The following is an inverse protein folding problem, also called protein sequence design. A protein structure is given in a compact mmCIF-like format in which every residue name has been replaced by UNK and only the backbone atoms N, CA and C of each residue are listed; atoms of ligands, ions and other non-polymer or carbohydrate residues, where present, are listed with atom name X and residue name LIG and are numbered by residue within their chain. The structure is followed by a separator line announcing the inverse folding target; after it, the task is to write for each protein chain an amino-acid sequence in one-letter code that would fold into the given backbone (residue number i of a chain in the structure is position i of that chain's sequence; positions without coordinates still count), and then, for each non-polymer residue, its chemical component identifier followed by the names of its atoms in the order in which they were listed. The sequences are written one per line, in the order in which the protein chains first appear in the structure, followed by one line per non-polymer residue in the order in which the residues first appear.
data_IF_181265709430
#
_entry.id   IF_181265709430
#
_cell.length_a   1.000
_cell.length_b   1.000
_cell.length_c   1.000
_cell.angle_alpha   90.00
_cell.angle_beta   90.00
_cell.angle_gamma   90.00
#
_symmetry.space_group_name_H-M   'P 1'
#
loop_
_entity.id
_entity.type
_entity.pdbx_description
1 polymer ?
#
# COMPACT_ATOMS: atom_id res chain seq x y z
N UNK A 1 -8.32 12.62 22.27
CA UNK A 1 -6.89 12.75 21.30
C UNK A 1 -5.95 11.60 22.12
N UNK A 2 -5.61 11.92 23.70
CA UNK A 2 -5.15 11.11 24.67
C UNK A 2 -5.13 10.39 24.43
N UNK A 3 -6.11 9.41 24.36
CA UNK A 3 -5.96 8.11 23.96
C UNK A 3 -5.46 7.41 22.62
N UNK A 4 -5.74 8.21 21.29
CA UNK A 4 -4.84 7.65 20.16
C UNK A 4 -3.41 7.75 20.34
N UNK A 5 -3.44 9.01 20.81
CA UNK A 5 -1.80 8.96 21.18
C UNK A 5 -1.26 8.33 21.60
N UNK A 6 -1.69 7.32 22.87
CA UNK A 6 -1.43 6.46 24.00
C UNK A 6 -1.05 5.08 23.08
N UNK A 7 -2.42 4.62 22.29
CA UNK A 7 -2.48 3.92 21.43
C UNK A 7 -1.24 3.72 20.29
N UNK A 8 -0.70 4.57 19.48
CA UNK A 8 0.14 4.97 18.70
C UNK A 8 1.46 4.31 18.98
N UNK A 9 1.57 4.96 20.96
CA UNK A 9 2.96 4.86 21.23
C UNK A 9 3.40 3.23 21.50
N UNK A 10 1.96 3.00 22.33
CA UNK A 10 2.25 1.58 22.65
C UNK A 10 2.40 0.47 21.30
N UNK A 11 1.69 1.10 20.29
CA UNK A 11 2.42 0.20 19.17
C UNK A 11 3.41 0.71 18.38
N UNK A 12 4.12 1.64 18.85
CA UNK A 12 5.81 2.12 17.99
C UNK A 12 6.31 1.27 19.25
N UNK A 13 6.31 1.88 20.47
CA UNK A 13 6.74 0.88 21.18
C UNK A 13 7.30 -0.52 21.19
N UNK A 14 6.05 -1.44 20.44
CA UNK A 14 6.48 -3.03 20.28
C UNK A 14 7.50 -2.76 19.09
N UNK A 15 7.29 -1.85 18.42
CA UNK A 15 7.99 -2.19 17.03
C UNK A 15 9.64 -1.12 17.64
N UNK A 16 9.85 -0.96 18.11
CA UNK A 16 11.28 -0.48 18.96
C UNK A 16 11.26 0.62 18.75
N UNK A 17 10.31 1.71 19.22
CA UNK A 17 10.51 2.96 19.68
C UNK A 17 10.64 3.14 21.12
N UNK A 18 11.60 4.22 21.50
CA UNK A 18 12.42 5.14 20.65
C UNK A 18 14.02 4.90 19.99
N UNK A 19 14.00 4.36 20.79
CA UNK A 19 15.77 3.84 20.42
C UNK A 19 15.85 3.14 19.12
N UNK A 20 15.25 2.18 19.05
CA UNK A 20 15.57 1.41 17.89
C UNK A 20 15.22 1.60 16.47
N UNK A 21 15.85 0.89 15.36
CA UNK A 21 15.19 1.34 14.45
C UNK A 21 14.00 0.43 14.16
N UNK A 22 12.91 1.46 13.57
CA UNK A 22 11.38 0.80 13.14
C UNK A 22 11.21 -0.09 12.17
N UNK A 23 10.69 -1.41 13.09
CA UNK A 23 10.29 -2.58 12.60
C UNK A 23 9.36 -2.81 11.74
N UNK A 24 9.13 -3.46 10.61
CA UNK A 24 8.03 -2.84 9.73
C UNK A 24 6.36 -3.42 10.38
N UNK A 25 6.66 -3.92 11.37
CA UNK A 25 5.21 -4.05 12.04
C UNK A 25 4.83 -3.00 12.56
N UNK A 26 5.12 -2.02 12.47
CA UNK A 26 4.73 -0.60 13.13
C UNK A 26 3.89 -0.42 11.72
N UNK A 27 4.46 -0.24 10.67
CA UNK A 27 3.78 -0.31 8.73
C UNK A 27 2.60 -1.08 8.72
N UNK A 28 2.68 -2.13 9.05
CA UNK A 28 1.63 -3.01 9.21
C UNK A 28 0.35 -2.90 9.79
N UNK A 29 0.69 -3.00 11.00
CA UNK A 29 -0.56 -2.37 12.04
C UNK A 29 -1.00 -0.87 12.05
N UNK A 30 -0.16 -0.16 11.44
CA UNK A 30 -0.41 1.30 11.72
C UNK A 30 -2.07 1.77 10.83
N UNK A 31 -1.79 1.20 9.70
CA UNK A 31 -3.08 1.37 9.15
C UNK A 31 -4.38 1.15 9.56
N UNK A 32 -4.39 0.03 10.28
CA UNK A 32 -5.83 -0.41 11.10
C UNK A 32 -6.14 0.11 11.95
N UNK A 33 -4.90 0.71 12.99
CA UNK A 33 -4.98 1.47 14.11
C UNK A 33 -5.93 2.90 13.74
N UNK A 34 -5.14 3.41 12.72
CA UNK A 34 -5.42 4.73 12.70
C UNK A 34 -6.86 4.58 11.50
N UNK A 35 -7.32 3.63 10.77
CA UNK A 35 -8.30 3.63 10.23
C UNK A 35 -9.87 3.41 11.26
N UNK A 36 -9.72 2.84 12.60
CA UNK A 36 -10.45 2.54 13.51
C UNK A 36 -10.72 3.49 14.42
N UNK A 37 -9.62 4.37 14.72
CA UNK A 37 -10.13 5.43 15.55
C UNK A 37 -10.17 6.81 15.06
N UNK A 38 -9.60 6.85 13.55
CA UNK A 38 -10.22 8.13 13.00
C UNK A 38 -11.06 7.66 11.69
N UNK A 39 -12.46 8.30 12.42
CA UNK A 39 -13.43 7.86 11.74
C UNK A 39 -13.90 9.17 10.52
N UNK A 40 -12.78 10.00 10.21
CA UNK A 40 -12.93 11.05 9.22
C UNK A 40 -13.68 10.44 8.17
N UNK A 41 -14.26 12.11 7.30
CA UNK A 41 -14.46 11.77 5.78
C UNK A 41 -13.17 11.76 4.94
N UNK A 42 -13.62 11.48 3.92
CA UNK A 42 -12.68 11.81 2.50
C UNK A 42 -11.97 13.22 2.16
N UNK A 43 -13.17 14.20 2.71
CA UNK A 43 -13.17 15.49 3.02
C UNK A 43 -12.15 16.29 4.00
N UNK A 44 -12.60 15.91 5.08
CA UNK A 44 -11.66 16.58 6.35
C UNK A 44 -10.09 15.26 6.25
N UNK A 45 -9.96 14.18 5.61
CA UNK A 45 -8.92 13.41 5.24
C UNK A 45 -7.95 14.63 4.19
N UNK A 46 -8.68 14.96 3.09
CA UNK A 46 -7.83 15.69 2.36
C UNK A 46 -7.53 16.91 3.03
N UNK A 47 -7.37 17.32 3.95
CA UNK A 47 -7.22 18.67 4.76
C UNK A 47 -5.97 18.65 5.63
N UNK A 48 -4.50 19.04 4.66
CA UNK A 48 -3.25 19.09 5.74
C UNK A 48 -3.33 19.40 6.52
N UNK A 49 -3.84 20.44 7.57
CA UNK A 49 -4.02 20.78 9.18
C UNK A 49 -3.72 19.37 9.85
N UNK A 50 -5.22 18.34 9.08
CA UNK A 50 -5.58 17.36 10.18
C UNK A 50 -3.90 16.45 10.41
N UNK A 51 -3.11 15.85 9.02
CA UNK A 51 -2.37 15.49 9.11
C UNK A 51 -1.07 16.04 10.28
N UNK A 52 -0.87 17.73 9.53
CA UNK A 52 0.34 18.58 10.83
C UNK A 52 -0.32 18.50 12.11
N UNK A 53 -1.46 18.04 12.34
CA UNK A 53 -1.89 18.18 13.76
C UNK A 53 -1.07 16.83 14.01
N UNK A 54 -1.43 15.88 13.37
CA UNK A 54 -0.52 14.31 14.25
C UNK A 54 0.47 14.71 14.23
N UNK A 55 1.63 15.04 13.14
CA UNK A 55 2.63 14.84 13.47
C UNK A 55 3.42 15.93 13.74
N UNK A 56 2.62 17.27 14.07
CA UNK A 56 3.33 18.69 14.80
C UNK A 56 2.96 18.68 16.39
N UNK A 57 1.67 18.54 16.59
CA UNK A 57 1.10 18.49 18.14
C UNK A 57 1.05 17.20 18.87
N UNK A 58 0.55 15.98 18.29
CA UNK A 58 -0.03 15.09 18.87
C UNK A 58 1.26 14.04 19.11
N UNK A 59 2.19 13.83 17.80
CA UNK A 59 2.96 12.59 17.75
C UNK A 59 3.99 12.86 16.99
N UNK A 60 4.79 14.30 17.51
CA UNK A 60 5.86 14.44 16.80
C UNK A 60 7.13 13.56 16.85
N UNK A 61 7.32 13.61 18.04
CA UNK A 61 8.06 12.04 18.53
C UNK A 61 7.80 10.41 17.73
N UNK A 62 7.16 9.94 17.50
CA UNK A 62 6.68 9.00 16.78
C UNK A 62 7.32 9.36 15.42
N UNK A 63 6.74 10.27 14.54
CA UNK A 63 6.64 11.02 13.00
C UNK A 63 8.48 10.93 13.00
N UNK A 64 8.81 11.29 13.92
CA UNK A 64 10.75 11.97 13.81
C UNK A 64 11.67 10.67 14.12
N UNK A 65 10.87 9.51 15.05
CA UNK A 65 11.70 8.11 14.64
C UNK A 65 11.11 7.52 14.01
N UNK A 66 9.92 7.52 13.43
CA UNK A 66 9.88 6.80 12.14
C UNK A 66 10.29 7.06 10.51
N UNK A 67 10.43 8.47 10.72
CA UNK A 67 11.08 9.39 8.97
C UNK A 67 11.94 10.35 9.71
N UNK A 68 12.95 10.46 10.23
CA UNK A 68 14.23 11.22 10.42
C UNK A 68 14.06 12.54 9.84
N UNK A 69 14.54 13.98 10.05
CA UNK A 69 14.53 14.88 9.22
C UNK A 69 15.89 15.04 9.13
N UNK A 70 17.20 14.11 9.32
CA UNK A 70 18.41 14.44 9.30
C UNK A 70 19.13 16.01 8.28
N UNK A 71 18.33 16.09 7.02
CA UNK A 71 18.50 17.64 6.58
C UNK A 71 17.97 18.56 6.96
N UNK A 72 17.09 18.50 8.23
CA UNK A 72 16.32 19.54 8.51
C UNK A 72 15.53 20.72 7.94
N UNK A 73 15.22 19.55 6.64
CA UNK A 73 14.48 20.24 5.79
C UNK A 73 13.18 21.09 6.12
N UNK A 74 12.59 22.07 6.19
CA UNK A 74 11.20 22.31 6.81
C UNK A 74 10.09 21.83 5.84
N UNK A 75 10.29 21.71 4.84
CA UNK A 75 9.54 20.91 3.44
C UNK A 75 9.49 19.66 3.27
N UNK A 76 10.28 19.09 4.41
CA UNK A 76 10.08 17.33 4.47
C UNK A 76 8.93 17.03 4.53
N UNK A 77 8.04 16.19 3.51
CA UNK A 77 7.01 16.15 3.42
C UNK A 77 6.43 14.56 3.96
N UNK A 78 7.50 14.05 4.72
CA UNK A 78 7.02 12.86 5.88
C UNK A 78 6.81 13.75 7.02
N UNK A 79 6.87 14.88 7.55
CA UNK A 79 6.51 15.38 8.37
C UNK A 79 5.14 16.32 8.56
N UNK A 80 5.25 17.21 7.21
CA UNK A 80 4.11 18.04 7.03
C UNK A 80 3.06 17.01 6.29
N UNK A 81 1.90 17.48 6.13
CA UNK A 81 0.56 16.86 5.99
C UNK A 81 0.37 16.63 4.20
N UNK A 82 1.60 16.48 3.55
CA UNK A 82 1.38 16.32 2.12
C UNK A 82 1.18 14.98 2.20
N UNK A 83 0.76 14.59 1.08
CA UNK A 83 0.22 13.19 0.74
C UNK A 83 1.58 11.90 1.31
N UNK A 84 2.41 11.97 1.26
CA UNK A 84 3.79 11.02 2.11
C UNK A 84 4.11 11.24 3.29
N UNK A 85 2.73 11.85 3.97
CA UNK A 85 3.18 12.30 5.53
C UNK A 85 2.44 11.14 6.31
N UNK A 86 3.57 10.65 6.92
CA UNK A 86 3.82 9.70 7.81
C UNK A 86 2.42 8.77 8.31
N UNK A 87 1.52 9.36 9.16
CA UNK A 87 0.14 8.97 9.40
C UNK A 87 -0.78 9.44 8.11
N UNK A 88 -0.96 10.65 7.13
CA UNK A 88 -1.56 10.05 6.22
C UNK A 88 -1.80 9.53 5.46
N UNK A 89 -0.27 8.84 4.97
CA UNK A 89 -0.27 7.68 3.81
C UNK A 89 -0.88 5.94 4.31
N UNK A 90 -1.05 6.18 6.06
CA UNK A 90 -1.48 5.04 6.79
C UNK A 90 -3.13 4.63 6.53
N UNK A 91 -3.64 5.58 6.67
CA UNK A 91 -4.92 6.33 7.29
C UNK A 91 -5.71 5.91 5.63
N UNK A 92 -5.08 6.27 4.72
CA UNK A 92 -5.33 6.28 3.37
C UNK A 92 -5.47 4.53 2.60
N UNK A 93 -3.77 4.08 3.35
CA UNK A 93 -4.49 2.50 2.69
C UNK A 93 -5.30 2.19 3.62
N UNK A 94 -5.35 1.97 4.31
CA UNK A 94 -7.01 1.53 5.01
C UNK A 94 -8.18 1.99 5.11
N UNK A 95 -8.46 3.50 4.39
CA UNK A 95 -9.72 3.57 3.85
C UNK A 95 -9.64 3.07 2.67
N UNK A 96 -8.50 2.99 1.40
CA UNK A 96 -8.66 1.97 0.16
C UNK A 96 -8.92 0.79 0.16
N UNK A 97 -8.13 0.33 0.54
CA UNK A 97 -7.50 -1.00 1.05
C UNK A 97 -8.62 -1.57 1.77
N UNK A 98 -9.20 -1.46 2.80
CA UNK A 98 -10.05 -1.65 3.78
C UNK A 98 -9.05 -2.41 4.41
N UNK A 99 -9.37 -3.31 5.98
CA UNK A 99 -8.81 -3.84 6.85
C UNK A 99 -7.96 -4.68 7.00
N UNK A 100 -8.39 -5.57 6.17
CA UNK A 100 -7.45 -6.65 5.53
C UNK A 100 -6.34 -6.70 4.72
N UNK A 101 -6.38 -6.31 3.33
CA UNK A 101 -5.19 -6.19 2.96
C UNK A 101 -4.30 -5.47 3.28
N UNK A 102 -3.98 -4.17 4.15
CA UNK A 102 -2.89 -4.21 3.90
C UNK A 102 -1.79 -4.74 5.36
N UNK A 103 -2.70 -5.40 5.97
CA UNK A 103 -2.10 -6.55 6.69
C UNK A 103 -1.13 -7.67 5.97
N UNK A 104 -0.88 -7.77 4.84
CA UNK A 104 -1.15 -8.89 3.65
C UNK A 104 0.09 -8.32 2.79
N UNK A 105 -0.39 -7.20 2.64
CA UNK A 105 1.02 -6.35 1.10
C UNK A 105 2.12 -5.75 1.98
N UNK A 106 3.26 -5.99 1.39
CA UNK A 106 4.57 -4.51 2.10
C UNK A 106 4.03 -3.54 1.44
N UNK A 107 5.02 -2.54 1.72
CA UNK A 107 5.00 -1.16 1.89
C UNK A 107 4.79 -0.78 0.52
N UNK A 108 5.68 -1.22 -0.18
CA UNK A 108 5.91 -0.94 -1.11
C UNK A 108 4.92 -1.22 -2.56
N UNK A 109 4.45 -2.48 -1.92
CA UNK A 109 3.38 -2.81 -2.84
C UNK A 109 2.06 -1.96 -2.63
N UNK A 110 1.92 -1.88 -1.41
CA UNK A 110 0.82 -0.44 -0.94
C UNK A 110 0.82 0.64 -1.98
N UNK A 111 2.18 0.64 -1.51
CA UNK A 111 2.77 1.99 -2.88
C UNK A 111 2.59 2.48 -3.87
N UNK A 112 2.60 1.38 -4.47
CA UNK A 112 2.55 0.97 -6.14
C UNK A 112 0.35 1.12 -6.30
N UNK A 113 0.00 1.25 -5.49
CA UNK A 113 -1.69 1.02 -5.61
C UNK A 113 -2.13 2.32 -5.05
N UNK A 114 -2.04 2.38 -3.89
CA UNK A 114 -2.93 3.57 -3.07
C UNK A 114 -2.04 5.18 -3.02
N UNK A 115 -0.96 5.26 -3.23
CA UNK A 115 0.18 6.63 -3.81
C UNK A 115 -0.22 7.11 -5.37
N UNK A 116 -1.14 6.46 -5.91
CA UNK A 116 -1.43 6.74 -7.39
C UNK A 116 -2.71 7.42 -7.64
N UNK A 117 -3.34 8.31 -7.06
CA UNK A 117 -4.81 9.21 -6.85
C UNK A 117 -5.94 9.11 -7.98
N UNK A 118 -5.05 9.55 -9.42
CA UNK A 118 -5.54 9.79 -10.39
C UNK A 118 -5.84 8.45 -11.51
N UNK A 119 -5.81 7.14 -10.77
CA UNK A 119 -5.93 5.63 -11.04
C UNK A 119 -6.17 5.15 -10.05
N UNK A 120 -4.96 4.01 -10.15
CA UNK A 120 -5.72 2.68 -8.97
C UNK A 120 -5.73 2.99 -8.11
N UNK A 121 -5.40 4.30 -7.04
CA UNK A 121 -5.47 4.78 -5.64
C UNK A 121 -7.12 5.40 -5.72
N UNK A 122 -7.39 5.84 -7.00
CA UNK A 122 -8.51 6.92 -7.19
C UNK A 122 -9.87 5.92 -6.66
N UNK A 123 -10.06 4.57 -7.34
CA UNK A 123 -11.28 4.09 -6.97
C UNK A 123 -10.76 2.67 -5.78
N UNK A 124 -11.26 2.52 -4.57
CA UNK A 124 -11.29 1.38 -3.89
C UNK A 124 -11.67 0.21 -4.68
N UNK A 125 -12.47 0.22 -5.39
CA UNK A 125 -13.03 -1.25 -5.76
C UNK A 125 -11.87 -1.84 -6.94
N UNK A 126 -11.24 -0.60 -7.79
CA UNK A 126 -9.90 -1.11 -8.76
C UNK A 126 -8.74 -1.41 -7.93
N UNK A 127 -8.61 -1.03 -6.88
CA UNK A 127 -6.83 -1.00 -6.02
C UNK A 127 -7.45 -2.51 -5.19
N UNK A 128 -8.64 -2.78 -4.81
CA UNK A 128 -8.90 -3.79 -3.69
C UNK A 128 -9.14 -5.02 -4.94
N UNK A 129 -9.56 -5.18 -5.78
CA UNK A 129 -9.38 -6.26 -7.40
C UNK A 129 -7.51 -5.91 -7.44
N UNK A 130 -7.30 -5.66 -7.57
CA UNK A 130 -5.56 -5.81 -8.03
C UNK A 130 -5.25 -6.83 -6.84
N UNK A 131 -5.13 -5.73 -5.59
CA UNK A 131 -4.29 -6.30 -4.47
C UNK A 131 -5.13 -7.95 -4.34
N UNK A 132 -6.05 -7.95 -4.77
CA UNK A 132 -6.42 -9.46 -4.23
C UNK A 132 -6.20 -10.86 -5.27
N UNK A 133 -6.31 -9.89 -6.47
CA UNK A 133 -5.67 -10.92 -7.34
C UNK A 133 -3.97 -10.97 -7.63
N UNK A 134 -3.10 -10.15 -7.01
CA UNK A 134 -1.97 -9.99 -6.61
C UNK A 134 -1.60 -10.93 -5.42
N UNK A 135 -2.43 -10.87 -4.62
CA UNK A 135 -1.97 -11.98 -3.17
C UNK A 135 -2.17 -13.29 -3.47
N UNK A 136 -3.35 -13.64 -4.74
CA UNK A 136 -3.76 -14.75 -5.22
C UNK A 136 -2.91 -15.32 -5.61
N UNK A 137 -2.43 -14.84 -6.87
CA UNK A 137 -0.87 -15.73 -7.69
C UNK A 137 0.12 -15.86 -7.05
N UNK A 138 0.34 -15.15 -6.00
CA UNK A 138 1.39 -14.92 -5.25
C UNK A 138 1.62 -15.85 -4.08
N UNK A 139 0.22 -16.68 -3.78
CA UNK A 139 -0.23 -18.23 -3.37
C UNK A 139 -0.31 -19.63 -4.18
N UNK A 140 -1.43 -18.97 -5.30
CA UNK A 140 -1.28 -20.24 -5.99
C UNK A 140 -0.24 -20.67 -7.43
N UNK A 141 0.06 -19.53 -7.65
CA UNK A 141 1.00 -19.70 -8.97
C UNK A 141 2.81 -20.14 -8.71
N UNK A 142 3.49 -20.51 -9.58
CA UNK A 142 4.64 -20.55 -9.44
C UNK A 142 5.36 -20.54 -10.92
N UNK A 143 6.63 -20.39 -11.24
CA UNK A 143 7.42 -19.65 -12.33
C UNK A 143 8.28 -21.10 -12.29
N UNK A 144 7.85 -21.71 -13.34
CA UNK A 144 9.28 -22.64 -14.09
C UNK A 144 10.33 -22.02 -14.57
N UNK A 145 11.72 -21.72 -13.76
CA UNK A 145 12.87 -21.30 -14.58
C UNK A 145 14.14 -22.24 -14.56
N UNK A 146 14.59 -22.82 -16.22
CA UNK A 146 15.06 -23.88 -16.39
C UNK A 146 15.80 -25.25 -15.85
N UNK A 147 13.64 -25.97 -16.00
CA UNK A 147 13.08 -26.59 -15.76
C UNK A 147 13.28 -26.63 -13.74
N UNK A 148 13.22 -25.54 -13.09
CA UNK A 148 12.56 -25.19 -11.44
C UNK A 148 11.81 -24.90 -11.66
N UNK A 149 10.44 -25.25 -10.31
CA UNK A 149 10.04 -24.57 -9.74
C UNK A 149 9.90 -23.52 -8.97
N UNK A 150 9.71 -22.19 -8.81
CA UNK A 150 10.66 -20.98 -8.30
C UNK A 150 8.76 -19.89 -8.14
N UNK A 151 9.01 -19.55 -6.66
CA UNK A 151 8.08 -18.45 -6.39
C UNK A 151 8.08 -17.30 -7.24
N UNK A 152 6.75 -16.45 -7.74
CA UNK A 152 7.16 -15.12 -8.32
C UNK A 152 7.94 -14.33 -7.34
N UNK A 153 8.22 -13.05 -7.68
CA UNK A 153 8.67 -12.12 -7.14
C UNK A 153 7.76 -10.73 -6.94
N UNK A 154 7.29 -10.62 -5.55
CA UNK A 154 5.79 -10.15 -5.31
C UNK A 154 6.31 -8.38 -5.75
N UNK A 155 7.57 -7.89 -5.44
CA UNK A 155 8.04 -6.25 -5.75
C UNK A 155 7.51 -6.54 -7.90
N UNK A 156 8.27 -6.92 -8.19
CA UNK A 156 8.15 -7.19 -9.71
C UNK A 156 6.67 -7.25 -10.16
N UNK A 157 6.19 -8.51 -9.71
CA UNK A 157 4.38 -9.18 -10.17
C UNK A 157 3.54 -7.80 -9.89
N UNK A 158 3.73 -7.06 -8.41
CA UNK A 158 2.71 -5.59 -8.59
C UNK A 158 3.26 -4.60 -9.10
N UNK A 159 4.75 -4.65 -9.35
CA UNK A 159 5.17 -3.26 -10.17
C UNK A 159 4.57 -3.57 -11.52
N UNK A 160 5.12 -4.68 -12.56
CA UNK A 160 4.26 -4.77 -13.27
C UNK A 160 3.10 -5.28 -13.76
N UNK A 161 2.08 -5.58 -12.71
CA UNK A 161 0.75 -5.12 -12.59
C UNK A 161 0.26 -4.16 -12.86
N UNK A 162 0.79 -2.82 -11.86
CA UNK A 162 0.23 -1.65 -12.11
C UNK A 162 0.64 -1.00 -13.02
N UNK A 163 1.66 -1.28 -13.93
CA UNK A 163 1.85 -0.43 -15.14
C UNK A 163 1.31 -0.96 -16.44
N UNK A 164 0.41 -2.42 -16.42
CA UNK A 164 -0.50 -2.73 -16.85
C UNK A 164 -1.61 -2.04 -16.98
N UNK A 165 -2.32 -2.13 -15.46
CA UNK A 165 -3.96 -1.28 -15.05
C UNK A 165 -3.40 0.28 -15.80
N UNK A 166 -2.34 0.77 -15.16
CA UNK A 166 -2.10 2.02 -16.11
C UNK A 166 -2.44 1.90 -17.57
N UNK A 167 -1.77 2.01 -18.16
CA UNK A 167 -2.11 0.92 -19.77
C UNK A 167 -3.74 1.03 -19.88
N UNK A 168 -4.06 0.21 -19.58
CA UNK A 168 -5.49 -0.52 -20.08
C UNK A 168 -6.52 1.15 -19.38
N UNK A 169 -6.67 1.68 -18.29
CA UNK A 169 -6.97 2.47 -17.64
C UNK A 169 -6.92 3.50 -18.13
N UNK A 170 -6.13 3.77 -19.55
CA UNK A 170 -6.81 5.13 -20.72
C UNK A 170 -7.36 4.86 -21.48
N UNK A 171 -7.56 3.56 -21.83
CA UNK A 171 -9.18 3.49 -23.01
C UNK A 171 -10.36 2.66 -22.20
N UNK A 172 -9.74 1.94 -21.14
CA UNK A 172 -11.24 1.68 -20.41
C UNK A 172 -11.24 2.44 -19.10
N UNK A 173 -12.91 2.72 -18.87
CA UNK A 173 -13.25 3.74 -17.69
C UNK A 173 -13.65 2.23 -16.94
N UNK A 174 -12.14 2.31 -15.94
CA UNK A 174 -12.27 0.73 -15.16
C UNK A 174 -13.62 0.92 -13.77
N UNK A 175 -13.63 2.02 -13.06
CA UNK A 175 -14.77 2.26 -12.07
C UNK A 175 -16.27 2.29 -12.96
N UNK A 176 -16.36 1.95 -14.31
CA UNK A 176 -18.19 1.69 -15.20
C UNK A 176 -18.25 -0.44 -14.98
N UNK A 177 -16.93 -0.63 -14.49
CA UNK A 177 -17.19 -2.44 -14.81
C UNK A 177 -17.83 -3.12 -13.45
N UNK A 178 -18.30 -4.16 -13.73
CA UNK A 178 -18.98 -4.68 -12.46
C UNK A 178 -17.67 -5.14 -11.66
N UNK A 179 -17.95 -5.61 -10.75
CA UNK A 179 -17.22 -6.01 -9.43
C UNK A 179 -16.32 -7.39 -9.90
N UNK A 180 -17.37 -8.40 -10.72
CA UNK A 180 -16.71 -9.44 -11.61
C UNK A 180 -16.03 -8.99 -12.68
N UNK A 181 -16.66 -8.06 -13.59
CA UNK A 181 -15.33 -8.06 -14.68
C UNK A 181 -14.65 -6.98 -14.12
N UNK A 182 -14.52 -6.47 -12.99
CA UNK A 182 -13.18 -5.70 -12.67
C UNK A 182 -11.66 -7.08 -11.91
N UNK A 183 -12.79 -8.14 -11.28
CA UNK A 183 -11.71 -9.27 -10.98
C UNK A 183 -11.08 -10.34 -12.29
N UNK A 184 -12.06 -10.23 -13.29
CA UNK A 184 -11.61 -10.82 -14.62
C UNK A 184 -10.59 -10.16 -15.04
N UNK A 185 -10.27 -8.38 -15.12
CA UNK A 185 -9.61 -7.95 -15.82
C UNK A 185 -8.26 -8.04 -15.12
N UNK A 186 -8.38 -7.78 -13.37
CA UNK A 186 -7.52 -7.74 -12.40
C UNK A 186 -6.18 -9.49 -12.66
N UNK A 187 -7.49 -10.61 -12.87
CA UNK A 187 -6.53 -11.63 -13.17
C UNK A 187 -6.31 -11.79 -14.36
N UNK A 188 -6.34 -11.40 -15.61
CA UNK A 188 -5.64 -11.32 -16.51
C UNK A 188 -4.53 -10.59 -16.86
N UNK A 189 -4.72 -9.23 -16.33
CA UNK A 189 -3.29 -8.25 -15.98
C UNK A 189 -2.21 -9.21 -15.06
N UNK A 190 -2.40 -9.63 -14.06
CA UNK A 190 -1.77 -10.38 -13.10
C UNK A 190 -0.81 -11.63 -13.96
N UNK A 191 -1.99 -12.54 -14.59
CA UNK A 191 -1.56 -13.24 -15.34
C UNK A 191 -0.40 -12.77 -15.97
N UNK A 192 -0.81 -11.88 -17.35
CA UNK A 192 -0.17 -11.68 -18.23
C UNK A 192 1.65 -10.90 -17.32
N UNK A 193 1.51 -10.41 -16.14
CA UNK A 193 2.36 -10.11 -14.96
C UNK A 193 3.34 -10.54 -14.85
N UNK A 194 3.49 -11.89 -14.24
CA UNK A 194 3.42 -13.17 -13.87
C UNK A 194 3.97 -13.97 -15.39
N UNK A 195 3.70 -13.88 -16.60
CA UNK A 195 4.06 -14.33 -17.66
C UNK A 195 5.72 -14.05 -18.26
N UNK A 196 5.12 -12.60 -18.05
CA UNK A 196 6.40 -11.98 -18.49
C UNK A 196 7.95 -11.47 -17.58
N UNK A 197 7.19 -12.01 -16.09
CA UNK A 197 8.66 -12.41 -15.25
C UNK A 197 8.98 -13.53 -15.65
N UNK A 198 8.19 -14.90 -15.67
CA UNK A 198 9.02 -15.97 -16.22
C UNK A 198 9.70 -15.89 -17.98
N UNK A 199 9.47 -15.40 -18.74
CA UNK A 199 10.16 -15.11 -19.88
C UNK A 199 11.48 -14.65 -19.72
N UNK A 200 11.56 -13.22 -19.04
CA UNK A 200 12.45 -12.45 -18.59
C UNK A 200 13.41 -13.32 -17.72
N UNK A 201 13.00 -14.07 -16.91
CA UNK A 201 14.22 -15.15 -16.49
C UNK A 201 14.51 -16.88 -17.35
N UNK A 202 14.21 -16.78 -18.50
CA UNK A 202 14.09 -17.61 -19.94
C UNK A 202 13.63 -18.95 -19.10
N UNK A 203 12.10 -18.84 -18.79
CA UNK A 203 10.83 -19.57 -18.17
C UNK A 203 9.58 -19.62 -18.48
N UNK A 204 9.16 -20.89 -18.44
CA UNK A 204 7.79 -20.70 -18.83
C UNK A 204 6.91 -20.92 -17.37
N UNK A 205 5.78 -20.75 -17.63
CA UNK A 205 4.79 -21.35 -16.76
C UNK A 205 3.83 -21.86 -16.74
N UNK A 206 3.93 -22.64 -15.22
CA UNK A 206 2.63 -23.87 -15.04
C UNK A 206 1.45 -23.20 -14.83
N UNK A 207 0.51 -23.62 -15.21
CA UNK A 207 -0.68 -23.47 -14.51
C UNK A 207 -1.31 -24.67 -13.68
N UNK A 208 -1.09 -24.18 -12.27
CA UNK A 208 -1.74 -25.59 -11.39
C UNK A 208 -3.28 -25.25 -11.65
#
# INVERSE_FOLDING_TARGET
MAALREEVVELAKAAGFPTERPLATFDTELPGLLGRRLQMSPAEAGRMEVWNFLTLALLPDVALWRWPSDTKDPTYERILGKPRNVFRRHWWRWRILGPDLPLRLVEDEMQQIVERPTSLGGDPRVARALAHQHLEHLHSRRVVVSGRSRKLVREKLMRESAKRVLRIGRVVALSTLSDEHLADLMREIVDRAALAQAEALTGTIELT
#
